data_IF_583966620177
#
_entry.id   IF_583966620177
#
_cell.length_a   1.000
_cell.length_b   1.000
_cell.length_c   1.000
_cell.angle_alpha   90.00
_cell.angle_beta   90.00
_cell.angle_gamma   90.00
#
_symmetry.space_group_name_H-M   'P 1'
#
loop_
_entity.id
_entity.type
_entity.pdbx_description
1 polymer ?
#
# COMPACT_ATOMS: atom_id res chain seq x y z
N UNK A 1 10.94 -28.56 -15.94
CA UNK A 1 10.75 -27.31 -15.20
C UNK A 1 9.60 -26.55 -15.08
N UNK A 2 8.43 -26.87 -15.97
CA UNK A 2 6.80 -26.48 -15.69
C UNK A 2 6.53 -26.41 -14.20
N UNK A 3 6.94 -27.75 -13.46
CA UNK A 3 6.77 -28.03 -11.82
C UNK A 3 7.08 -26.46 -11.13
N UNK A 4 8.31 -26.46 -11.46
CA UNK A 4 8.91 -24.78 -10.83
C UNK A 4 8.94 -24.03 -11.45
N UNK A 5 8.25 -23.61 -12.13
CA UNK A 5 7.03 -22.44 -12.63
C UNK A 5 6.32 -22.61 -11.83
N UNK A 6 5.50 -23.17 -11.57
CA UNK A 6 4.12 -23.45 -10.65
C UNK A 6 4.12 -23.26 -9.76
N UNK A 7 5.28 -23.84 -9.13
CA UNK A 7 5.48 -23.63 -7.58
C UNK A 7 6.31 -21.73 -7.36
N UNK A 8 6.79 -21.64 -8.25
CA UNK A 8 7.49 -20.04 -7.84
C UNK A 8 5.78 -18.97 -8.04
N UNK A 9 5.02 -19.15 -9.26
CA UNK A 9 4.01 -18.27 -9.01
C UNK A 9 3.11 -19.06 -7.94
N UNK A 10 3.02 -20.37 -7.33
CA UNK A 10 2.29 -20.52 -6.40
C UNK A 10 2.49 -19.70 -4.81
N UNK A 11 3.79 -19.45 -4.52
CA UNK A 11 5.27 -18.99 -3.73
C UNK A 11 4.84 -17.39 -3.51
N UNK A 12 4.39 -17.16 -4.90
CA UNK A 12 3.90 -15.76 -4.98
C UNK A 12 2.69 -15.31 -4.38
N UNK A 13 1.84 -15.77 -5.00
CA UNK A 13 0.41 -16.18 -4.24
C UNK A 13 0.40 -16.00 -2.75
N UNK A 14 0.92 -16.81 -2.37
CA UNK A 14 1.07 -16.92 -0.78
C UNK A 14 1.62 -15.94 -0.33
N UNK A 15 2.78 -14.92 -0.68
CA UNK A 15 3.45 -13.64 -0.01
C UNK A 15 2.26 -12.64 -0.12
N UNK A 16 1.66 -13.12 -1.74
CA UNK A 16 0.48 -11.62 -1.62
C UNK A 16 -0.59 -11.86 -0.70
N UNK A 17 -1.18 -12.94 -0.64
CA UNK A 17 -1.96 -13.12 0.65
C UNK A 17 -1.67 -12.87 1.89
N UNK A 18 -0.37 -12.86 2.18
CA UNK A 18 0.19 -12.97 3.68
C UNK A 18 0.16 -11.19 4.01
N UNK A 19 0.88 -10.18 2.41
CA UNK A 19 1.06 -9.16 2.58
C UNK A 19 -0.62 -8.15 2.93
N UNK A 20 -1.51 -8.90 2.89
CA UNK A 20 -2.70 -7.80 2.90
C UNK A 20 -3.58 -6.95 1.94
N UNK A 21 -2.97 -7.91 0.60
CA UNK A 21 -3.54 -7.27 -0.26
C UNK A 21 -4.99 -7.45 -0.78
N UNK A 22 -5.64 -6.20 -1.55
CA UNK A 22 -7.15 -6.50 -1.57
C UNK A 22 -7.65 -7.61 -2.05
N UNK A 23 -8.59 -8.53 -1.93
CA UNK A 23 -9.12 -9.65 -2.32
C UNK A 23 -9.66 -9.65 -3.66
N UNK A 24 -9.91 -8.63 -3.99
CA UNK A 24 -9.87 -8.59 -5.91
C UNK A 24 -8.72 -8.80 -6.54
N UNK A 25 -7.46 -8.33 -6.65
CA UNK A 25 -6.51 -8.56 -6.57
C UNK A 25 -5.58 -9.82 -6.51
N UNK A 26 -5.92 -10.74 -5.69
CA UNK A 26 -5.76 -11.66 -5.43
C UNK A 26 -6.70 -12.73 -5.71
N UNK A 27 -7.55 -12.72 -5.77
CA UNK A 27 -8.20 -13.30 -6.98
C UNK A 27 -8.29 -13.73 -8.71
N UNK A 28 -7.73 -12.74 -8.82
CA UNK A 28 -7.42 -12.22 -10.66
C UNK A 28 -6.11 -13.00 -10.28
N UNK A 29 -5.03 -12.80 -9.73
CA UNK A 29 -3.67 -13.42 -9.52
C UNK A 29 -4.16 -15.18 -9.52
N UNK A 30 -4.49 -15.24 -8.46
CA UNK A 30 -5.31 -17.03 -8.62
C UNK A 30 -5.85 -17.86 -9.50
N UNK A 31 -6.54 -16.97 -10.36
CA UNK A 31 -7.66 -17.38 -12.03
C UNK A 31 -6.30 -17.73 -12.50
N UNK A 32 -5.41 -16.45 -12.76
CA UNK A 32 -4.18 -16.63 -13.81
C UNK A 32 -3.60 -17.56 -13.66
N UNK A 33 -2.98 -18.31 -12.59
CA UNK A 33 -2.08 -19.18 -12.12
C UNK A 33 -3.34 -20.62 -11.81
N UNK A 34 -4.25 -20.60 -12.09
CA UNK A 34 -4.87 -21.76 -12.10
C UNK A 34 -5.27 -22.26 -13.26
N UNK A 35 -5.22 -20.99 -14.46
CA UNK A 35 -5.21 -21.24 -15.76
C UNK A 35 -4.18 -21.77 -15.94
N UNK A 36 -3.20 -21.20 -15.52
CA UNK A 36 -1.38 -21.97 -16.20
C UNK A 36 -1.52 -23.30 -15.74
N UNK A 37 -1.97 -23.79 -14.84
CA UNK A 37 -1.57 -24.92 -14.35
C UNK A 37 -2.47 -26.27 -14.84
N UNK A 38 -4.13 -25.19 -15.65
CA UNK A 38 -4.90 -26.33 -16.73
C UNK A 38 -4.43 -26.62 -17.83
N UNK A 39 -3.93 -25.53 -18.19
CA UNK A 39 -3.13 -25.71 -19.16
C UNK A 39 -1.73 -26.98 -19.69
N UNK A 40 -1.19 -26.33 -18.84
CA UNK A 40 0.22 -27.85 -18.35
C UNK A 40 -0.63 -28.67 -17.91
N UNK A 41 -2.38 -29.30 -17.46
CA UNK A 41 -2.64 -30.60 -17.22
C UNK A 41 -2.83 -31.09 -18.40
N UNK A 42 -3.83 -30.18 -19.14
CA UNK A 42 -4.18 -30.46 -20.60
C UNK A 42 -3.13 -31.20 -21.12
N UNK A 43 -2.42 -29.93 -21.48
CA UNK A 43 -1.22 -30.83 -22.44
C UNK A 43 -0.52 -32.33 -22.10
N UNK A 44 -0.58 -32.52 -21.12
CA UNK A 44 -0.33 -34.02 -20.52
C UNK A 44 -1.06 -34.73 -20.69
N UNK A 45 -2.14 -34.66 -21.14
CA UNK A 45 -3.43 -35.75 -21.67
C UNK A 45 -3.52 -35.64 -23.02
N UNK A 46 -3.08 -35.00 -23.49
CA UNK A 46 -3.02 -34.71 -25.01
C UNK A 46 -1.85 -34.76 -25.68
N UNK A 47 -0.99 -35.57 -25.83
CA UNK A 47 0.42 -35.86 -26.52
C UNK A 47 0.01 -35.42 -28.07
N UNK A 48 -0.16 -34.35 -28.21
CA UNK A 48 -0.09 -33.35 -29.96
C UNK A 48 1.58 -33.56 -30.33
N UNK A 49 1.84 -34.11 -31.85
CA UNK A 49 2.64 -34.18 -31.81
C UNK A 49 3.53 -32.57 -32.46
N UNK A 50 2.41 -32.16 -32.55
CA UNK A 50 3.25 -30.39 -33.11
C UNK A 50 2.78 -29.60 -31.64
N UNK A 51 2.79 -30.06 -30.78
CA UNK A 51 1.95 -29.22 -29.36
C UNK A 51 3.45 -28.29 -28.34
N UNK A 52 4.44 -28.43 -29.28
CA UNK A 52 6.27 -27.81 -28.55
C UNK A 52 5.48 -26.63 -28.76
N UNK A 53 5.50 -26.05 -30.18
CA UNK A 53 5.03 -24.70 -30.29
C UNK A 53 4.06 -24.02 -29.36
N UNK A 54 2.93 -24.71 -29.33
CA UNK A 54 1.79 -24.12 -29.24
C UNK A 54 1.93 -23.74 -27.18
N UNK A 55 2.48 -24.94 -26.36
CA UNK A 55 2.68 -25.04 -25.30
C UNK A 55 3.86 -23.62 -25.05
N UNK A 56 4.98 -23.78 -25.57
CA UNK A 56 5.70 -22.24 -25.04
C UNK A 56 5.27 -21.27 -25.52
N UNK A 57 4.31 -20.91 -26.38
CA UNK A 57 3.73 -19.77 -26.68
C UNK A 57 3.19 -19.31 -25.26
N UNK A 58 1.79 -20.44 -24.90
CA UNK A 58 1.29 -20.71 -23.76
C UNK A 58 1.79 -19.97 -22.54
N UNK A 59 2.96 -21.04 -22.27
CA UNK A 59 3.60 -20.64 -20.71
C UNK A 59 4.22 -18.97 -21.41
N UNK A 60 4.60 -18.70 -22.38
CA UNK A 60 4.84 -17.34 -22.41
C UNK A 60 4.27 -15.79 -21.68
N UNK A 61 2.95 -16.00 -22.13
CA UNK A 61 1.75 -15.68 -21.97
C UNK A 61 1.53 -15.28 -21.06
N UNK A 62 1.10 -16.66 -19.96
CA UNK A 62 1.14 -16.69 -18.79
C UNK A 62 2.59 -15.61 -17.61
N UNK A 63 3.50 -16.42 -18.19
CA UNK A 63 4.55 -15.49 -17.54
C UNK A 63 4.38 -14.30 -18.05
N UNK A 64 4.25 -13.20 -18.83
CA UNK A 64 3.61 -11.83 -19.24
C UNK A 64 2.51 -11.43 -18.30
N UNK A 65 2.07 -11.86 -18.88
CA UNK A 65 0.64 -11.67 -17.55
C UNK A 65 0.94 -11.72 -15.77
N UNK A 66 1.80 -12.34 -15.30
CA UNK A 66 2.51 -12.28 -14.18
C UNK A 66 3.13 -11.30 -13.84
N UNK A 67 4.94 -11.36 -14.68
CA UNK A 67 5.77 -10.26 -14.97
C UNK A 67 5.12 -8.86 -14.84
N UNK A 68 4.10 -8.56 -16.04
CA UNK A 68 3.73 -7.52 -16.46
C UNK A 68 2.64 -7.15 -15.76
N UNK A 69 1.72 -8.01 -16.57
CA UNK A 69 -0.19 -7.58 -16.11
C UNK A 69 0.06 -7.24 -14.84
N UNK A 70 0.16 -8.57 -13.81
CA UNK A 70 -0.17 -7.91 -12.40
C UNK A 70 0.73 -7.33 -11.56
N UNK A 71 1.72 -6.81 -12.07
CA UNK A 71 2.21 -5.16 -11.20
C UNK A 71 1.65 -3.96 -12.23
N UNK A 72 1.26 -3.89 -13.61
CA UNK A 72 0.43 -2.90 -13.90
C UNK A 72 -0.81 -2.53 -13.15
N UNK A 73 -1.83 -3.77 -13.30
CA UNK A 73 -3.19 -3.77 -12.29
C UNK A 73 -2.87 -3.76 -11.16
N UNK A 74 -1.93 -3.81 -10.31
CA UNK A 74 -1.56 -3.37 -8.81
C UNK A 74 -1.20 -1.64 -8.51
N UNK A 75 -1.06 -1.45 -9.96
CA UNK A 75 -0.64 -0.13 -9.88
C UNK A 75 -1.76 0.91 -10.37
N UNK A 76 -2.87 0.31 -11.36
CA UNK A 76 -3.91 0.94 -11.53
C UNK A 76 -5.16 0.68 -10.32
N UNK A 77 -4.96 -0.18 -9.80
CA UNK A 77 -5.64 -0.57 -8.36
C UNK A 77 -5.33 0.58 -7.43
N UNK A 78 -4.20 1.10 -7.21
CA UNK A 78 -3.06 1.67 -6.37
C UNK A 78 -3.71 3.15 -6.62
N UNK A 79 -3.63 3.67 -7.78
CA UNK A 79 -3.94 4.80 -8.15
C UNK A 79 -5.28 5.27 -8.44
N UNK A 80 -6.58 4.12 -8.37
CA UNK A 80 -8.02 4.35 -8.49
C UNK A 80 -8.32 4.59 -6.96
N UNK A 81 -7.56 3.39 -5.88
CA UNK A 81 -8.11 3.25 -4.62
C UNK A 81 -7.25 4.66 -3.47
N UNK A 82 -6.59 5.08 -4.54
CA UNK A 82 -6.01 6.35 -4.10
C UNK A 82 -6.41 7.15 -3.22
N UNK A 83 -7.20 7.56 -2.18
CA UNK A 83 -8.00 8.94 -1.81
C UNK A 83 -6.95 9.48 -0.87
N UNK A 84 -6.71 10.29 -1.46
CA UNK A 84 -5.82 11.76 -0.60
C UNK A 84 -6.69 12.40 -0.06
N UNK A 85 -7.00 12.29 1.27
CA UNK A 85 -7.90 13.55 2.10
C UNK A 85 -6.84 14.76 1.74
N UNK A 86 -7.35 15.87 1.08
CA UNK A 86 -6.85 17.43 0.72
C UNK A 86 -7.00 17.65 2.13
N UNK A 87 -8.16 17.60 2.72
CA UNK A 87 -8.85 18.50 3.59
C UNK A 87 -7.94 18.13 5.01
N UNK A 88 -7.67 16.86 5.21
CA UNK A 88 -6.74 16.12 6.23
C UNK A 88 -4.82 17.16 6.12
N UNK A 89 -4.51 17.06 4.76
CA UNK A 89 -3.02 17.97 4.58
C UNK A 89 -3.72 19.15 4.80
N UNK A 90 -4.75 19.74 4.55
CA UNK A 90 -5.00 21.72 4.89
C UNK A 90 -4.48 22.05 5.97
N UNK A 91 -5.46 20.95 6.93
CA UNK A 91 -5.03 21.59 8.10
C UNK A 91 -3.82 21.08 8.38
N UNK A 92 -2.87 20.22 8.27
CA UNK A 92 -1.79 19.89 8.42
C UNK A 92 -0.73 21.50 7.86
N UNK A 93 -0.90 21.52 6.75
CA UNK A 93 -0.24 22.38 6.36
C UNK A 93 -0.26 24.25 6.64
N UNK A 94 -2.15 24.35 7.55
CA UNK A 94 -2.50 25.53 8.92
C UNK A 94 -1.41 25.26 9.97
N UNK A 95 -1.04 23.84 10.76
CA UNK A 95 -1.00 23.56 11.72
C UNK A 95 0.77 23.89 11.36
N UNK A 96 1.53 22.94 10.48
CA UNK A 96 2.79 22.69 10.47
C UNK A 96 3.16 23.45 8.45
N UNK A 97 3.65 25.01 9.13
CA UNK A 97 4.37 25.52 7.92
C UNK A 97 5.11 25.04 7.20
N UNK A 98 5.56 24.87 6.04
CA UNK A 98 6.44 24.24 4.84
C UNK A 98 8.03 24.19 6.27
N UNK A 99 9.12 23.35 6.04
CA UNK A 99 9.81 23.35 6.47
C UNK A 99 10.83 24.56 6.50
N UNK A 100 11.22 25.25 8.04
CA UNK A 100 12.43 26.60 7.89
C UNK A 100 13.50 26.60 6.83
N UNK A 101 13.34 28.03 5.74
CA UNK A 101 13.97 27.33 4.99
C UNK A 101 15.28 28.50 4.65
N UNK A 102 15.41 29.36 6.26
CA UNK A 102 16.70 29.87 6.65
C UNK A 102 16.95 29.63 7.97
N UNK A 103 18.12 29.47 8.36
CA UNK A 103 19.09 28.98 9.84
C UNK A 103 18.38 29.75 10.91
N UNK A 104 17.87 31.30 10.15
CA UNK A 104 17.75 32.41 11.88
C UNK A 104 16.32 31.84 12.18
N UNK A 105 15.34 31.23 10.59
CA UNK A 105 13.68 30.46 11.22
C UNK A 105 14.29 29.40 12.29
N UNK A 106 15.19 28.78 11.38
CA UNK A 106 15.53 27.27 12.27
C UNK A 106 15.49 27.74 14.42
N UNK A 107 16.64 28.33 14.41
CA UNK A 107 17.02 29.57 15.35
C UNK A 107 16.09 29.91 16.62
N UNK A 108 15.22 30.27 15.55
CA UNK A 108 13.42 31.12 16.82
C UNK A 108 12.57 30.62 15.51
N UNK A 109 12.20 29.65 15.79
CA UNK A 109 10.89 28.80 15.78
C UNK A 109 9.66 29.60 16.14
N UNK A 110 9.00 29.57 15.24
CA UNK A 110 7.71 30.25 15.69
C UNK A 110 6.84 29.23 16.64
N UNK A 111 6.09 29.58 17.57
CA UNK A 111 5.25 29.03 18.85
C UNK A 111 3.76 28.66 17.75
N UNK A 112 3.76 27.59 18.04
CA UNK A 112 2.40 26.83 17.36
C UNK A 112 1.54 26.00 18.26
N UNK A 113 1.76 26.20 19.64
CA UNK A 113 1.45 25.09 20.23
C UNK A 113 -0.19 25.72 20.78
N UNK A 114 -0.88 27.13 20.23
CA UNK A 114 -1.92 26.78 20.19
C UNK A 114 -2.96 26.60 19.43
N UNK A 115 -2.32 26.34 18.15
CA UNK A 115 -2.69 26.01 16.93
C UNK A 115 -2.79 23.84 17.36
N UNK A 116 -2.01 23.31 17.88
CA UNK A 116 -1.59 22.18 17.90
C UNK A 116 -2.88 21.92 19.32
N UNK A 117 -2.84 22.36 20.44
CA UNK A 117 -3.88 22.39 21.19
C UNK A 117 -5.58 22.33 20.56
N UNK A 118 -5.76 23.56 19.56
CA UNK A 118 -6.90 23.56 18.71
C UNK A 118 -7.04 22.30 18.42
N UNK A 119 -6.07 21.42 17.25
CA UNK A 119 -5.81 20.57 16.72
C UNK A 119 -6.43 19.41 17.41
N UNK A 120 -5.96 18.89 18.84
CA UNK A 120 -6.22 18.15 20.11
C UNK A 120 -7.29 18.13 19.98
N UNK A 121 -8.08 19.51 20.69
CA UNK A 121 -9.48 19.80 20.72
C UNK A 121 -11.17 19.00 19.68
N UNK A 122 -10.21 18.73 18.36
CA UNK A 122 -11.01 18.43 17.12
C UNK A 122 -10.71 17.21 16.49
N UNK A 123 -10.17 16.71 17.16
CA UNK A 123 -9.83 15.18 17.47
C UNK A 123 -8.45 14.72 15.75
N UNK A 124 -8.18 15.44 15.61
CA UNK A 124 -6.97 15.45 14.71
C UNK A 124 -5.68 15.33 15.11
N UNK A 125 -5.29 15.03 16.23
CA UNK A 125 -3.93 15.01 17.25
C UNK A 125 -3.15 13.50 15.88
N UNK A 126 -3.52 12.47 16.16
CA UNK A 126 -3.24 11.31 14.99
C UNK A 126 -2.65 12.24 13.84
N UNK A 127 -2.65 13.11 13.48
CA UNK A 127 -2.09 13.22 12.12
C UNK A 127 -0.84 14.00 11.94
N UNK A 128 -0.92 14.66 13.37
CA UNK A 128 0.11 15.61 13.97
C UNK A 128 1.38 14.53 14.34
N UNK A 129 0.83 13.39 15.35
CA UNK A 129 1.94 12.23 15.34
C UNK A 129 2.41 11.95 14.03
N UNK A 130 1.87 11.58 12.93
CA UNK A 130 1.96 10.77 11.68
C UNK A 130 3.47 11.44 11.25
N UNK A 131 2.98 12.70 11.03
CA UNK A 131 3.92 13.18 10.68
C UNK A 131 5.39 14.18 11.58
N UNK A 132 4.79 14.13 12.74
CA UNK A 132 6.26 14.63 13.40
C UNK A 132 6.76 13.15 14.54
N UNK A 133 7.44 12.05 14.34
CA UNK A 133 7.87 10.69 14.94
C UNK A 133 8.52 11.02 15.67
N UNK A 134 9.23 11.99 16.18
CA UNK A 134 10.09 12.67 17.44
C UNK A 134 9.51 12.95 18.16
N UNK A 135 8.15 13.08 18.55
CA UNK A 135 7.78 13.84 19.46
C UNK A 135 6.96 12.52 20.42
N UNK A 136 7.82 12.48 21.58
CA UNK A 136 8.03 10.93 22.37
C UNK A 136 6.76 11.37 23.45
N UNK A 137 6.89 12.99 23.73
CA UNK A 137 6.54 12.76 24.82
C UNK A 137 5.60 14.41 24.96
N UNK A 138 3.99 14.20 25.08
CA UNK A 138 3.44 15.37 24.98
C UNK A 138 3.61 16.71 25.79
N UNK A 139 3.67 17.98 25.36
CA UNK A 139 3.76 18.36 26.74
C UNK A 139 2.72 19.03 27.54
N UNK A 140 2.75 19.06 28.51
CA UNK A 140 2.49 19.37 29.87
C UNK A 140 1.09 20.11 29.76
N UNK A 141 1.25 21.19 28.90
CA UNK A 141 0.00 21.99 28.12
C UNK A 141 -1.08 21.55 27.62
N UNK A 142 -0.40 20.44 27.16
CA UNK A 142 -1.55 19.84 25.84
C UNK A 142 -1.96 18.46 26.90
N UNK A 143 -1.75 18.07 27.85
CA UNK A 143 -1.88 16.73 28.16
C UNK A 143 -3.28 16.67 28.72
N UNK A 144 -4.21 18.05 29.01
CA UNK A 144 -5.02 17.72 29.61
C UNK A 144 -6.52 17.77 28.64
N UNK A 145 -6.09 18.58 27.68
CA UNK A 145 -7.03 18.54 26.62
C UNK A 145 -6.68 17.10 25.74
N UNK A 146 -5.69 16.28 25.62
CA UNK A 146 -5.56 15.44 24.87
C UNK A 146 -5.90 14.08 26.18
N UNK A 147 -6.01 13.72 27.40
CA UNK A 147 -7.14 13.01 27.99
C UNK A 147 -8.71 12.99 27.92
N UNK A 148 -8.80 14.58 27.88
CA UNK A 148 -9.96 14.61 27.48
C UNK A 148 -10.95 14.29 26.01
N UNK A 149 -9.89 14.16 25.03
CA UNK A 149 -10.59 13.78 23.59
C UNK A 149 -10.01 12.02 23.46
N UNK A 150 -9.19 11.36 24.25
CA UNK A 150 -9.20 9.81 24.50
C UNK A 150 -10.42 8.99 25.07
N UNK A 151 -11.32 9.51 25.58
CA UNK A 151 -12.31 8.88 26.19
C UNK A 151 -13.73 9.70 25.26
N UNK A 152 -13.87 9.93 24.18
CA UNK A 152 -14.58 10.38 23.33
C UNK A 152 -14.71 10.04 22.18
N UNK A 153 -13.96 8.43 21.71
CA UNK A 153 -13.37 7.80 20.79
C UNK A 153 -13.79 6.03 21.27
#
# INVERSE_FOLDING_TARGET
MKFVDLFIQTVMLLQILENGLPIALVAVFTVIVAANALWCAILMFLPLKQAVLVENFVDLIFDLLIAVGYPMILVCYCLSAFKFDRAKLTINLAAFPQAPKTYAEWMNPKNVTTKVAQLATTGFLQIVQLTNRKLEVIPEELRDVWKGNQQLV
#
